data_IF_889710215620
#
_entry.id   IF_889710215620
#
_cell.length_a   1.000
_cell.length_b   1.000
_cell.length_c   1.000
_cell.angle_alpha   90.00
_cell.angle_beta   90.00
_cell.angle_gamma   90.00
#
_symmetry.space_group_name_H-M   'P 1'
#
loop_
_entity.id
_entity.type
_entity.pdbx_description
1 polymer ?
#
# COMPACT_ATOMS: atom_id res chain seq x y z
N UNK A 1 -8.40 2.80 -21.85
CA UNK A 1 -7.47 1.93 -20.72
C UNK A 1 -6.33 2.08 -20.28
N UNK A 2 -6.13 2.24 -18.88
CA UNK A 2 -5.53 2.49 -18.02
C UNK A 2 -5.49 1.42 -16.92
N UNK A 3 -5.54 0.11 -17.45
CA UNK A 3 -5.67 -1.06 -16.21
C UNK A 3 -7.08 -1.09 -16.04
N UNK A 4 -8.10 -0.90 -16.21
CA UNK A 4 -9.68 -1.83 -16.45
C UNK A 4 -10.14 -1.11 -15.64
N UNK A 5 -10.03 0.04 -14.92
CA UNK A 5 -11.09 0.33 -13.80
C UNK A 5 -11.80 0.74 -14.05
N UNK A 6 -13.17 0.61 -13.73
CA UNK A 6 -14.60 1.27 -14.09
C UNK A 6 -14.66 2.07 -12.69
N UNK A 7 -15.07 3.27 -13.52
CA UNK A 7 -14.69 4.38 -12.01
C UNK A 7 -16.25 4.77 -11.58
N UNK A 8 -17.12 3.76 -10.77
CA UNK A 8 -18.17 4.12 -10.16
C UNK A 8 -17.67 3.72 -8.60
N UNK A 9 -18.08 4.98 -7.77
CA UNK A 9 -17.79 4.48 -5.98
C UNK A 9 -16.37 3.28 -6.56
N UNK A 10 -15.22 3.84 -7.28
CA UNK A 10 -13.39 3.81 -6.90
C UNK A 10 -13.04 4.68 -6.50
N UNK A 11 -12.79 5.86 -6.07
CA UNK A 11 -12.30 7.07 -6.16
C UNK A 11 -10.96 6.91 -4.88
N UNK A 12 -11.33 6.09 -3.92
CA UNK A 12 -10.29 5.81 -3.00
C UNK A 12 -9.54 4.70 -3.24
N UNK A 13 -9.81 3.60 -4.00
CA UNK A 13 -8.63 2.48 -3.82
C UNK A 13 -8.10 3.05 -5.24
N UNK A 14 -8.43 3.20 -6.19
CA UNK A 14 -8.14 4.09 -7.53
C UNK A 14 -7.15 5.19 -7.38
N UNK A 15 -7.08 5.91 -6.24
CA UNK A 15 -6.07 6.87 -5.35
C UNK A 15 -4.93 6.00 -4.83
N UNK A 16 -5.15 5.06 -4.02
CA UNK A 16 -4.09 4.42 -3.47
C UNK A 16 -3.28 3.33 -4.51
N UNK A 17 -3.72 2.67 -5.48
CA UNK A 17 -3.49 2.23 -7.39
C UNK A 17 -2.33 3.11 -7.80
N UNK A 18 -3.06 4.49 -8.02
CA UNK A 18 -2.42 5.36 -8.11
C UNK A 18 -0.72 5.60 -7.71
N UNK A 19 -0.95 5.89 -6.37
CA UNK A 19 0.08 6.38 -5.61
C UNK A 19 1.02 5.17 -5.34
N UNK A 20 0.62 4.23 -5.51
CA UNK A 20 1.44 3.21 -5.18
C UNK A 20 2.24 2.66 -6.83
N UNK A 21 1.46 3.11 -8.02
CA UNK A 21 2.46 2.80 -8.96
C UNK A 21 3.44 4.19 -9.60
N UNK A 22 2.88 5.05 -8.69
CA UNK A 22 3.86 6.47 -8.86
C UNK A 22 5.09 6.31 -8.32
N UNK A 23 4.90 5.39 -6.94
CA UNK A 23 6.02 5.15 -6.39
C UNK A 23 6.83 3.95 -7.07
N UNK A 24 6.88 2.94 -7.72
CA UNK A 24 6.86 2.16 -8.49
C UNK A 24 7.86 2.50 -9.74
N UNK A 25 6.94 3.71 -10.19
CA UNK A 25 7.07 3.77 -11.92
C UNK A 25 8.83 5.23 -11.56
N UNK A 26 8.80 5.40 -10.22
CA UNK A 26 9.99 6.26 -9.99
C UNK A 26 10.86 5.88 -9.41
N UNK A 27 10.73 4.51 -9.24
CA UNK A 27 12.04 3.87 -8.35
C UNK A 27 12.51 3.76 -7.15
N UNK A 28 11.10 4.11 -6.47
CA UNK A 28 11.42 3.93 -4.95
C UNK A 28 11.05 2.18 -4.26
N UNK A 29 11.15 1.58 -5.54
CA UNK A 29 11.45 0.08 -4.87
C UNK A 29 10.18 -0.63 -4.04
N UNK A 30 9.20 -0.48 -4.59
CA UNK A 30 7.53 -1.32 -4.34
C UNK A 30 7.93 -2.62 -5.32
N UNK A 31 8.14 -3.40 -4.71
CA UNK A 31 8.02 -4.41 -6.01
C UNK A 31 7.15 -5.42 -5.24
N UNK A 32 6.16 -5.96 -5.45
CA UNK A 32 4.89 -6.64 -5.05
C UNK A 32 4.48 -7.90 -6.28
N UNK A 33 5.50 -8.34 -7.22
CA UNK A 33 5.32 -9.74 -8.15
C UNK A 33 5.70 -10.58 -7.58
N UNK A 34 6.70 -10.51 -6.29
CA UNK A 34 6.93 -12.10 -5.80
C UNK A 34 7.39 -11.89 -4.00
N UNK A 35 7.38 -12.43 -3.50
CA UNK A 35 7.67 -12.60 -1.99
C UNK A 35 9.10 -13.05 -2.25
N UNK A 36 10.05 -11.88 -1.33
CA UNK A 36 11.02 -11.46 -0.81
C UNK A 36 12.38 -12.50 -0.52
N UNK A 37 11.63 -13.50 0.56
CA UNK A 37 12.02 -14.21 1.17
C UNK A 37 11.74 -15.71 0.48
N UNK A 38 10.98 -16.29 -0.55
CA UNK A 38 10.28 -17.36 -1.02
C UNK A 38 10.23 -17.34 -2.56
N UNK A 39 10.59 -16.10 -2.69
CA UNK A 39 9.69 -15.72 -4.44
C UNK A 39 8.75 -16.36 -4.97
N UNK A 40 7.40 -16.66 -4.10
CA UNK A 40 6.41 -16.97 -4.10
C UNK A 40 5.59 -16.21 -4.90
N UNK A 41 4.86 -16.28 -5.74
CA UNK A 41 3.90 -15.42 -5.86
C UNK A 41 2.29 -14.80 -6.14
N UNK A 42 1.89 -15.75 -4.91
CA UNK A 42 0.66 -15.84 -4.44
C UNK A 42 0.49 -16.07 -2.72
N UNK A 43 -0.33 -15.17 -1.97
CA UNK A 43 -0.23 -15.70 -0.78
C UNK A 43 0.34 -14.48 -0.45
N UNK A 44 0.65 -13.10 -1.18
CA UNK A 44 1.64 -11.78 -0.61
C UNK A 44 0.46 -11.18 0.40
N UNK A 45 0.90 -10.96 1.47
CA UNK A 45 0.57 -10.10 2.77
C UNK A 45 0.60 -9.43 3.16
N UNK A 46 1.96 -8.92 2.86
CA UNK A 46 3.23 -7.97 3.56
C UNK A 46 4.22 -7.14 2.82
N UNK A 47 4.09 -5.85 3.31
CA UNK A 47 5.35 -5.61 2.68
C UNK A 47 6.79 -4.93 3.43
N UNK A 48 8.06 -5.70 3.37
CA UNK A 48 9.32 -4.78 3.78
C UNK A 48 9.14 -3.40 3.83
N UNK A 49 8.99 -2.72 5.31
CA UNK A 49 8.76 -1.40 5.46
C UNK A 49 10.67 -0.67 4.33
N UNK A 50 11.57 -1.85 5.31
CA UNK A 50 13.00 -1.36 4.82
C UNK A 50 13.73 -1.66 3.29
N UNK A 51 12.60 -2.44 2.39
CA UNK A 51 13.28 -2.85 1.01
C UNK A 51 12.23 -2.36 0.29
N UNK A 52 10.75 -2.07 0.27
CA UNK A 52 9.35 -2.19 -0.44
C UNK A 52 9.00 -3.12 -1.08
N UNK A 53 9.81 -4.46 -0.96
CA UNK A 53 9.28 -5.62 -1.16
C UNK A 53 7.86 -6.82 -0.64
N UNK A 54 7.02 -7.53 -1.13
CA UNK A 54 5.97 -7.58 -0.64
C UNK A 54 6.76 -9.13 -0.32
N UNK A 55 5.96 -9.70 1.03
CA UNK A 55 6.43 -11.04 1.72
C UNK A 55 4.83 -11.86 1.53
N UNK A 56 4.97 -12.89 1.37
CA UNK A 56 3.97 -13.91 2.10
C UNK A 56 4.07 -14.12 3.52
N UNK A 57 2.53 -14.35 3.47
CA UNK A 57 1.93 -14.89 4.69
C UNK A 57 2.54 -16.10 5.34
N UNK A 58 3.17 -16.71 4.40
CA UNK A 58 3.69 -18.23 5.15
C UNK A 58 5.26 -17.90 5.59
N UNK A 59 6.09 -16.79 4.67
CA UNK A 59 7.17 -16.37 4.76
C UNK A 59 7.83 -15.73 6.05
N UNK A 60 6.33 -14.82 6.43
CA UNK A 60 6.69 -13.74 7.48
C UNK A 60 7.28 -14.26 8.53
N UNK A 61 6.81 -15.26 9.15
CA UNK A 61 7.56 -15.91 10.50
C UNK A 61 7.83 -14.40 11.73
N UNK A 62 9.09 -14.51 11.80
CA UNK A 62 9.79 -13.49 13.15
C UNK A 62 9.45 -12.29 12.65
N UNK A 63 9.20 -11.96 11.22
CA UNK A 63 9.20 -10.82 10.78
C UNK A 63 7.62 -9.57 10.98
N UNK A 64 6.90 -10.08 11.01
CA UNK A 64 5.32 -10.47 10.75
C UNK A 64 5.18 -8.76 11.55
N UNK A 65 5.77 -8.70 12.92
CA UNK A 65 5.31 -7.51 13.40
C UNK A 65 5.97 -6.39 12.88
N UNK A 66 7.00 -6.60 12.42
CA UNK A 66 7.19 -5.36 11.28
C UNK A 66 7.20 -4.78 10.08
N UNK A 67 6.34 -5.51 9.48
CA UNK A 67 5.77 -5.76 7.96
C UNK A 67 4.48 -4.75 7.64
N UNK A 68 4.62 -4.02 7.01
CA UNK A 68 3.44 -2.83 6.54
C UNK A 68 2.25 -4.52 5.87
N UNK A 69 1.10 -4.53 6.50
CA UNK A 69 -0.51 -5.25 5.64
C UNK A 69 -0.14 -4.93 4.16
N UNK A 70 -0.39 -5.57 3.16
CA UNK A 70 -0.89 -5.40 1.78
C UNK A 70 -2.14 -6.07 1.89
N UNK A 71 -2.96 -4.72 1.50
CA UNK A 71 -4.06 -5.04 0.99
C UNK A 71 -4.57 -6.29 -0.25
N UNK A 72 -5.07 -7.10 -0.47
CA UNK A 72 -5.34 -8.00 -1.18
C UNK A 72 -5.81 -7.30 -2.84
N UNK A 73 -6.19 -6.21 -2.59
CA UNK A 73 -6.74 -5.57 -4.00
C UNK A 73 -5.86 -4.66 -5.10
N UNK A 74 -4.44 -4.71 -4.06
CA UNK A 74 -3.23 -4.16 -4.70
C UNK A 74 -2.36 -5.16 -5.62
N UNK A 75 -2.89 -6.58 -5.69
CA UNK A 75 -1.91 -7.62 -6.24
C UNK A 75 -2.84 -8.84 -6.79
N UNK A 76 -4.18 -8.62 -5.88
CA UNK A 76 -5.37 -9.14 -6.74
C UNK A 76 -6.65 -9.01 -6.74
N UNK A 77 -7.39 -9.50 -7.57
CA UNK A 77 -8.91 -9.28 -7.21
C UNK A 77 -9.34 -9.50 -5.98
N UNK A 78 -9.40 -8.47 -4.79
CA UNK A 78 -10.36 -8.43 -3.37
C UNK A 78 -10.88 -7.24 -3.08
N UNK A 79 -11.44 -7.42 -2.39
CA UNK A 79 -12.60 -6.12 -1.64
C UNK A 79 -11.27 -4.93 -1.28
N UNK A 80 -12.06 -4.07 -1.87
CA UNK A 80 -11.63 -2.44 -1.69
C UNK A 80 -12.12 -2.28 -0.24
N UNK A 81 -12.46 -2.37 0.28
CA UNK A 81 -13.31 -2.19 1.17
C UNK A 81 -12.23 -0.75 2.66
N UNK A 82 -13.26 -0.33 3.44
CA UNK A 82 -12.72 1.42 3.89
C UNK A 82 -11.49 0.88 5.05
N UNK A 83 -11.48 -0.95 5.84
CA UNK A 83 -10.62 -1.55 6.09
C UNK A 83 -9.12 -1.69 5.32
N UNK A 84 -9.20 -2.52 4.32
CA UNK A 84 -8.53 -2.39 3.03
C UNK A 84 -7.68 -1.29 2.77
N UNK A 85 -8.77 0.14 2.63
CA UNK A 85 -8.32 1.12 1.90
C UNK A 85 -7.33 2.07 2.59
N UNK A 86 -7.55 1.84 4.12
CA UNK A 86 -6.64 2.59 5.32
C UNK A 86 -5.04 2.02 5.23
N UNK A 87 -5.19 0.35 5.25
CA UNK A 87 -4.13 -0.12 5.43
C UNK A 87 -3.26 0.59 3.84
N UNK A 88 -4.12 0.77 2.57
CA UNK A 88 -3.56 0.58 1.49
C UNK A 88 -2.71 2.18 1.60
N UNK A 89 -3.78 3.01 1.97
CA UNK A 89 -3.39 4.62 2.44
C UNK A 89 -1.95 4.04 3.38
N UNK A 90 -1.89 3.78 4.30
CA UNK A 90 -0.99 3.56 5.29
C UNK A 90 0.44 3.11 4.87
N UNK A 91 0.36 1.93 3.95
CA UNK A 91 1.26 1.87 2.92
C UNK A 91 2.20 2.60 2.08
N UNK A 92 1.09 2.79 1.10
CA UNK A 92 1.69 3.96 -0.06
C UNK A 92 2.13 5.35 1.14
N UNK A 93 1.30 5.91 2.11
CA UNK A 93 2.08 6.57 3.01
C UNK A 93 3.55 6.68 3.82
N UNK A 94 3.91 5.54 4.24
CA UNK A 94 4.73 5.30 4.73
C UNK A 94 6.42 5.61 3.44
N UNK A 95 5.93 5.36 2.29
CA UNK A 95 7.02 5.02 1.38
C UNK A 95 7.06 6.36 0.34
N UNK A 96 5.48 7.61 0.72
CA UNK A 96 5.85 8.71 0.11
C UNK A 96 6.79 9.33 1.08
N UNK A 97 6.59 9.20 2.49
CA UNK A 97 7.24 9.93 3.71
C UNK A 97 8.41 9.72 3.73
N UNK A 98 8.67 8.85 3.23
CA UNK A 98 10.39 8.10 3.72
C UNK A 98 11.07 8.32 2.20
N UNK A 99 10.17 8.13 0.94
CA UNK A 99 11.21 8.36 -0.40
C UNK A 99 10.92 9.57 -0.57
N UNK A 100 10.03 10.04 -1.22
CA UNK A 100 9.17 11.59 -2.20
C UNK A 100 9.27 12.61 -1.20
N UNK A 101 8.73 12.43 -0.30
CA UNK A 101 9.07 13.59 0.67
C UNK A 101 10.13 13.62 1.84
N UNK A 102 10.35 12.80 2.39
CA UNK A 102 12.00 12.56 3.39
C UNK A 102 13.09 13.02 2.82
N UNK A 103 12.95 12.85 1.41
CA UNK A 103 14.70 13.10 0.78
C UNK A 103 14.81 14.26 0.74
N UNK A 104 13.77 15.44 0.58
CA UNK A 104 13.33 16.65 0.63
C UNK A 104 13.38 17.45 2.05
N UNK A 105 13.58 16.56 3.23
CA UNK A 105 13.32 17.19 4.35
C UNK A 105 11.42 17.24 4.59
N UNK A 106 10.81 17.01 4.11
CA UNK A 106 9.47 17.72 4.19
C UNK A 106 8.71 16.61 4.75
N UNK A 107 7.30 17.19 5.08
CA UNK A 107 6.45 16.24 5.74
C UNK A 107 5.62 15.60 4.73
N UNK A 108 4.77 14.96 4.32
CA UNK A 108 3.26 14.30 3.63
C UNK A 108 2.61 15.69 3.82
N UNK A 109 2.28 16.43 2.49
CA UNK A 109 0.92 17.30 2.38
C UNK A 109 -0.12 17.23 3.41
N UNK A 110 -0.29 17.96 4.36
CA UNK A 110 -1.78 18.11 5.42
C UNK A 110 -3.02 17.35 4.74
N UNK A 111 -3.23 17.27 3.69
CA UNK A 111 -4.19 16.67 3.17
C UNK A 111 -4.46 15.60 2.95
N UNK A 112 -3.37 15.24 2.50
CA UNK A 112 -2.85 13.26 2.76
C UNK A 112 -3.10 12.79 3.95
N UNK A 113 -2.63 13.56 4.96
CA UNK A 113 -2.83 13.40 6.33
C UNK A 113 -3.92 13.31 6.92
N UNK A 114 -4.76 14.29 6.83
CA UNK A 114 -6.21 14.48 6.55
C UNK A 114 -7.17 13.38 6.23
N UNK A 115 -6.79 13.01 4.58
CA UNK A 115 -7.14 12.01 4.36
C UNK A 115 -7.46 10.68 4.71
N UNK A 116 -6.21 10.50 5.63
CA UNK A 116 -5.99 9.09 6.57
C UNK A 116 -6.56 9.21 7.36
N UNK A 117 -6.61 10.27 8.21
CA UNK A 117 -7.73 10.28 9.46
C UNK A 117 -8.65 9.91 9.06
N UNK A 118 -9.43 10.25 8.27
CA UNK A 118 -10.94 10.57 7.80
C UNK A 118 -10.88 9.01 7.68
N UNK A 119 -10.69 8.39 6.28
CA UNK A 119 -10.58 6.65 6.22
C UNK A 119 -10.50 6.04 7.64
N UNK A 120 -9.45 6.05 8.56
CA UNK A 120 -9.26 5.70 9.40
C UNK A 120 -10.57 5.55 10.57
N UNK A 121 -11.05 7.04 10.92
CA UNK A 121 -12.59 6.81 11.82
C UNK A 121 -13.48 6.11 10.74
N UNK A 122 -13.85 6.29 9.45
CA UNK A 122 -14.90 5.37 8.52
C UNK A 122 -14.42 4.14 8.63
N UNK A 123 -13.47 3.82 8.62
CA UNK A 123 -13.07 2.26 8.95
C UNK A 123 -13.17 1.67 10.18
N UNK A 124 -13.54 2.43 11.03
CA UNK A 124 -13.63 2.15 12.58
C UNK A 124 -15.38 1.78 12.78
N UNK A 125 -16.24 2.76 12.41
CA UNK A 125 -17.37 2.15 12.22
C UNK A 125 -18.08 1.21 12.07
N UNK A 126 -19.01 0.52 12.92
CA UNK A 126 -19.92 -0.70 12.57
C UNK A 126 -20.79 -0.83 11.94
#
# INVERSE_FOLDING_TARGET
MLAGIAIENAALPALIVWELELLRSLGFGLDLSSCALSGATSGLAFVSPKTGRAVAEAAAGIWRERLLPLPAFLVDEGPADMAACREGLHLTGYFLARDAFGQRHRPLPQSRLLLYELVSDLSQRP
#
